data_IF_798012608092
#
_entry.id   IF_798012608092
#
_cell.length_a   1.000
_cell.length_b   1.000
_cell.length_c   1.000
_cell.angle_alpha   90.00
_cell.angle_beta   90.00
_cell.angle_gamma   90.00
#
_symmetry.space_group_name_H-M   'P 1'
#
loop_
_entity.id
_entity.type
_entity.pdbx_description
1 polymer ?
#
# COMPACT_ATOMS: atom_id res chain seq x y z
N UNK A 1 -9.15 -15.03 30.18
CA UNK A 1 -8.58 -14.40 29.23
C UNK A 1 -7.74 -15.06 28.50
N UNK A 2 -6.90 -14.84 27.17
CA UNK A 2 -6.14 -15.85 26.28
C UNK A 2 -4.64 -15.11 26.17
N UNK A 3 -3.29 -15.60 26.47
CA UNK A 3 -2.64 -15.06 25.88
C UNK A 3 -1.99 -14.91 24.41
N UNK A 4 -1.90 -13.61 23.98
CA UNK A 4 -1.16 -13.39 22.31
C UNK A 4 -0.47 -12.06 22.69
N UNK A 5 1.20 -12.72 21.85
CA UNK A 5 2.84 -11.38 22.01
C UNK A 5 1.88 -10.78 21.00
N UNK A 6 1.17 -10.36 20.16
CA UNK A 6 0.43 -9.28 19.12
C UNK A 6 -0.13 -8.53 19.87
N UNK A 7 -0.73 -8.51 21.02
CA UNK A 7 -1.65 -7.87 22.07
C UNK A 7 -1.08 -6.93 22.72
N UNK A 8 -1.36 -5.39 23.03
CA UNK A 8 -0.27 -4.90 23.52
C UNK A 8 -0.30 -5.22 25.46
N UNK A 9 -1.11 -5.68 25.98
CA UNK A 9 -0.95 -5.99 27.31
C UNK A 9 -0.88 -7.97 27.75
N UNK A 10 -0.45 -8.42 26.29
CA UNK A 10 -0.28 -9.87 26.03
C UNK A 10 -1.37 -10.93 26.90
N UNK A 11 -2.62 -9.78 27.49
CA UNK A 11 -3.78 -10.72 27.24
C UNK A 11 -5.13 -10.39 26.94
N UNK A 12 -5.80 -11.25 25.95
CA UNK A 12 -6.79 -10.72 24.99
C UNK A 12 -8.47 -11.41 25.82
N UNK A 13 -9.43 -10.90 25.58
CA UNK A 13 -10.59 -11.48 26.10
C UNK A 13 -11.33 -12.41 25.18
N UNK A 14 -10.94 -12.13 23.76
CA UNK A 14 -11.34 -13.02 22.74
C UNK A 14 -10.93 -14.42 22.83
N UNK A 15 -11.19 -15.57 22.25
CA UNK A 15 -10.85 -16.32 22.52
C UNK A 15 -10.76 -16.41 21.05
N UNK A 16 -9.60 -17.45 20.93
CA UNK A 16 -9.52 -17.40 19.34
C UNK A 16 -10.48 -18.00 18.14
N UNK A 17 -10.47 -16.51 17.27
CA UNK A 17 -11.92 -16.73 16.49
C UNK A 17 -11.65 -17.49 15.45
N UNK A 18 -10.66 -18.61 15.09
CA UNK A 18 -10.25 -18.83 13.78
C UNK A 18 -9.86 -20.32 13.91
N UNK A 19 -10.36 -21.54 14.01
CA UNK A 19 -9.88 -22.98 13.93
C UNK A 19 -9.60 -23.90 12.19
N UNK A 20 -8.68 -24.64 12.17
CA UNK A 20 -8.74 -25.20 10.84
C UNK A 20 -10.12 -25.80 10.07
N UNK A 21 -10.65 -25.93 9.15
CA UNK A 21 -11.73 -26.42 8.48
C UNK A 21 -12.95 -25.58 8.56
N UNK A 22 -12.74 -24.65 9.49
CA UNK A 22 -13.93 -24.08 10.20
C UNK A 22 -15.08 -23.89 8.93
N UNK A 23 -14.28 -23.18 8.01
CA UNK A 23 -15.42 -22.26 6.78
C UNK A 23 -15.12 -23.64 5.86
N UNK A 24 -16.41 -23.41 4.36
CA UNK A 24 -15.89 -24.00 3.30
C UNK A 24 -15.96 -23.03 2.15
N UNK A 25 -14.85 -22.65 1.45
CA UNK A 25 -14.98 -22.06 0.26
C UNK A 25 -15.54 -22.78 -0.77
N UNK A 26 -15.86 -21.49 -2.04
CA UNK A 26 -16.76 -21.81 -2.83
C UNK A 26 -16.03 -21.93 -4.20
N UNK A 27 -14.63 -21.62 -3.89
CA UNK A 27 -13.65 -21.85 -5.10
C UNK A 27 -12.72 -23.07 -4.90
N UNK A 28 -13.08 -23.75 -3.41
CA UNK A 28 -12.61 -25.18 -3.33
C UNK A 28 -10.95 -24.19 -2.74
N UNK A 29 -10.66 -23.48 -2.02
CA UNK A 29 -9.76 -23.08 -1.21
C UNK A 29 -9.57 -23.95 0.15
N UNK A 30 -8.32 -24.30 0.22
CA UNK A 30 -8.35 -24.88 1.93
C UNK A 30 -8.29 -24.21 3.10
N UNK A 31 -9.62 -24.09 4.19
CA UNK A 31 -9.50 -23.02 4.94
C UNK A 31 -8.42 -23.59 6.46
N UNK A 32 -7.43 -23.24 5.99
CA UNK A 32 -6.49 -22.79 6.76
C UNK A 32 -6.76 -21.71 7.75
N UNK A 33 -5.65 -21.74 8.90
CA UNK A 33 -5.85 -20.32 9.79
C UNK A 33 -5.83 -19.44 9.25
N UNK A 34 -4.24 -19.86 8.33
CA UNK A 34 -3.19 -18.77 7.41
C UNK A 34 -4.14 -18.14 7.17
N UNK A 35 -4.64 -18.97 5.90
CA UNK A 35 -5.65 -18.43 4.67
C UNK A 35 -6.94 -17.79 4.82
N UNK A 36 -7.77 -18.16 6.62
CA UNK A 36 -8.81 -17.25 6.67
C UNK A 36 -8.03 -16.46 7.35
N UNK A 37 -7.49 -15.75 7.78
CA UNK A 37 -6.30 -14.57 8.59
C UNK A 37 -6.33 -13.51 7.98
N UNK A 38 -5.70 -14.06 6.41
CA UNK A 38 -5.49 -13.17 5.32
C UNK A 38 -6.87 -12.76 4.58
N UNK A 39 -7.68 -13.46 4.42
CA UNK A 39 -8.98 -13.16 3.75
C UNK A 39 -9.54 -12.45 4.48
N UNK A 40 -10.11 -12.44 5.66
CA UNK A 40 -10.98 -11.48 6.80
C UNK A 40 -9.59 -10.22 6.90
N UNK A 41 -8.06 -10.35 6.94
CA UNK A 41 -7.62 -8.71 6.79
C UNK A 41 -8.23 -8.17 5.69
N UNK A 42 -7.80 -8.88 4.65
CA UNK A 42 -8.05 -8.54 2.99
C UNK A 42 -9.21 -7.79 2.97
N UNK A 43 -10.40 -8.68 3.36
CA UNK A 43 -11.83 -7.57 3.52
C UNK A 43 -11.76 -6.45 4.71
N UNK A 44 -11.39 -6.82 5.79
CA UNK A 44 -11.37 -5.86 6.78
C UNK A 44 -10.94 -4.30 5.91
N UNK A 45 -9.33 -4.20 5.37
CA UNK A 45 -9.08 -3.59 4.72
C UNK A 45 -9.48 -2.93 3.77
N UNK A 46 -10.39 -3.36 2.97
CA UNK A 46 -11.33 -3.15 2.10
C UNK A 46 -12.49 -2.43 2.66
N UNK A 47 -12.77 -2.92 3.03
CA UNK A 47 -14.39 -1.97 4.26
C UNK A 47 -13.69 -0.70 5.01
N UNK A 48 -12.53 -0.54 5.13
CA UNK A 48 -11.98 0.77 5.67
C UNK A 48 -11.45 1.56 4.92
N UNK A 49 -11.01 0.95 3.51
CA UNK A 49 -10.63 1.88 2.12
C UNK A 49 -10.91 1.53 1.09
N UNK A 50 -12.67 1.58 0.54
CA UNK A 50 -13.30 1.06 -0.55
C UNK A 50 -12.80 1.53 -1.69
N UNK A 51 -12.19 3.02 -1.47
CA UNK A 51 -11.85 3.19 -2.92
C UNK A 51 -10.36 3.59 -3.35
N UNK A 52 -9.24 2.47 -1.99
CA UNK A 52 -8.30 1.98 -2.57
C UNK A 52 -7.75 1.71 -3.89
N UNK A 53 -8.14 0.77 -4.73
CA UNK A 53 -8.30 0.59 -5.80
C UNK A 53 -8.12 1.40 -6.91
N UNK A 54 -9.41 2.43 -6.65
CA UNK A 54 -9.79 3.43 -7.61
C UNK A 54 -8.47 4.41 -7.30
N UNK A 55 -8.26 4.91 -6.41
CA UNK A 55 -7.15 5.60 -6.08
C UNK A 55 -5.53 5.21 -6.22
N UNK A 56 -5.62 3.98 -6.26
CA UNK A 56 -3.95 3.48 -6.94
C UNK A 56 -3.98 3.08 -8.37
N UNK A 57 -5.25 2.90 -8.63
CA UNK A 57 -5.09 2.71 -10.23
C UNK A 57 -5.00 4.61 -11.13
N UNK A 58 -5.76 5.38 -10.25
CA UNK A 58 -5.53 7.06 -10.91
C UNK A 58 -4.32 7.69 -10.52
N UNK A 59 -4.23 7.56 -9.24
CA UNK A 59 -2.29 7.34 -8.72
C UNK A 59 -0.99 7.42 -9.92
N UNK A 60 -1.09 5.92 -10.28
CA UNK A 60 -0.35 5.56 -11.38
C UNK A 60 0.17 6.41 -12.69
N UNK A 61 -0.58 6.92 -13.14
CA UNK A 61 -0.49 7.51 -13.94
C UNK A 61 -0.43 9.14 -13.89
N UNK A 62 -0.46 9.83 -12.79
CA UNK A 62 -0.30 10.74 -11.83
C UNK A 62 1.37 11.21 -11.32
N UNK A 63 1.72 9.70 -10.96
CA UNK A 63 3.15 9.73 -10.90
C UNK A 63 3.78 9.42 -11.99
N UNK A 64 3.75 8.80 -12.98
CA UNK A 64 4.23 9.01 -14.25
C UNK A 64 4.61 10.26 -14.99
N UNK A 65 3.40 11.00 -14.64
CA UNK A 65 3.63 12.47 -15.20
C UNK A 65 4.44 13.40 -14.47
N UNK A 66 4.35 13.41 -13.60
CA UNK A 66 5.21 14.05 -12.32
C UNK A 66 6.71 13.54 -12.70
N UNK A 67 6.47 12.82 -12.87
CA UNK A 67 8.35 11.98 -13.06
C UNK A 67 8.53 13.03 -13.89
N UNK A 68 7.80 13.06 -15.36
CA UNK A 68 8.42 13.35 -16.62
C UNK A 68 8.05 14.62 -16.63
N UNK A 69 6.89 15.46 -16.11
CA UNK A 69 6.84 16.78 -16.09
C UNK A 69 8.44 17.30 -15.56
N UNK A 70 8.94 16.76 -13.37
CA UNK A 70 10.24 17.09 -13.28
C UNK A 70 11.51 17.11 -13.72
N UNK A 71 11.77 15.73 -14.83
CA UNK A 71 12.73 15.86 -15.79
C UNK A 71 12.41 17.39 -16.82
N UNK A 72 11.42 17.36 -17.57
CA UNK A 72 11.50 18.59 -18.63
C UNK A 72 11.55 20.09 -17.97
N UNK A 73 11.01 20.14 -16.87
CA UNK A 73 11.63 21.00 -15.82
C UNK A 73 12.46 20.88 -15.11
N UNK A 74 13.15 20.03 -14.72
CA UNK A 74 14.88 20.47 -14.18
C UNK A 74 15.85 19.87 -15.90
N UNK A 75 15.28 20.39 -16.98
CA UNK A 75 15.81 20.34 -18.53
C UNK A 75 15.80 21.74 -18.49
N UNK A 76 14.90 22.33 -18.72
CA UNK A 76 14.09 24.09 -18.81
C UNK A 76 15.39 24.75 -17.77
N UNK A 77 14.62 24.26 -16.83
CA UNK A 77 15.76 24.83 -16.21
C UNK A 77 17.35 25.06 -16.20
N UNK A 78 18.08 23.86 -16.43
CA UNK A 78 19.33 24.17 -16.81
C UNK A 78 19.86 24.66 -18.39
N UNK A 79 18.79 25.09 -19.06
CA UNK A 79 18.90 25.34 -20.37
C UNK A 79 18.85 27.23 -20.04
N UNK A 80 17.63 27.80 -19.46
CA UNK A 80 17.79 29.02 -18.80
C UNK A 80 19.02 29.31 -17.81
N UNK A 81 19.11 28.45 -17.49
CA UNK A 81 20.32 29.39 -16.42
C UNK A 81 21.52 29.16 -16.81
N UNK A 82 21.60 28.27 -18.02
CA UNK A 82 23.18 28.28 -19.20
C UNK A 82 23.32 29.55 -19.96
N UNK A 83 21.95 30.09 -19.90
CA UNK A 83 21.76 31.53 -20.70
C UNK A 83 22.78 33.08 -19.99
N UNK A 84 22.45 32.77 -18.73
CA UNK A 84 22.83 33.80 -17.20
C UNK A 84 24.21 33.74 -16.92
N UNK A 85 24.96 32.50 -17.03
CA UNK A 85 26.17 31.73 -16.59
C UNK A 85 27.13 33.15 -17.43
N UNK A 86 27.43 34.07 -16.88
CA UNK A 86 28.90 34.89 -17.10
C UNK A 86 29.80 34.31 -17.23
N UNK A 87 30.38 33.81 -18.58
CA UNK A 87 31.76 33.70 -19.09
C UNK A 87 32.79 33.94 -18.27
N UNK A 88 33.48 33.17 -17.24
CA UNK A 88 34.88 33.88 -17.25
C UNK A 88 36.02 33.86 -18.18
N UNK A 89 35.72 35.23 -19.04
CA UNK A 89 36.90 35.91 -19.56
C UNK A 89 38.22 35.76 -18.33
N UNK A 90 39.40 35.03 -18.84
CA UNK A 90 40.58 35.23 -18.09
C UNK A 90 41.24 36.33 -18.56
#
# INVERSE_FOLDING_TARGET
>A
GHYNPYFANLGLAMAPPLTAGQVTYDDGTEATVEQMSKDVAAFLTWTAEPTLVKRKQTGWPVIIFLIFATVLAYMSKKQIWSAIKPTKHG
#
